data_IF_372605176617
#
_entry.id   IF_372605176617
#
_cell.length_a   1.000
_cell.length_b   1.000
_cell.length_c   1.000
_cell.angle_alpha   90.00
_cell.angle_beta   90.00
_cell.angle_gamma   90.00
#
_symmetry.space_group_name_H-M   'P 1'
#
loop_
_entity.id
_entity.type
_entity.pdbx_description
1 polymer ?
#
# COMPACT_ATOMS: atom_id res chain seq x y z
N UNK A 1 -9.04 -17.70 0.88
CA UNK A 1 -9.80 -16.85 0.05
C UNK A 1 -9.85 -18.38 -0.84
N UNK A 2 -11.07 -18.43 -2.13
CA UNK A 2 -11.44 -19.38 -2.58
C UNK A 2 -10.61 -18.97 -3.88
N UNK A 3 -9.82 -19.92 -4.77
CA UNK A 3 -9.05 -19.48 -5.66
C UNK A 3 -10.37 -19.53 -7.09
N UNK A 4 -11.31 -18.46 -6.92
CA UNK A 4 -12.26 -18.31 -8.32
C UNK A 4 -11.27 -18.37 -9.75
N UNK A 5 -11.66 -18.86 -10.54
CA UNK A 5 -11.11 -19.08 -11.78
C UNK A 5 -11.05 -17.41 -12.85
N UNK A 6 -10.93 -16.51 -11.74
CA UNK A 6 -10.57 -15.27 -12.89
C UNK A 6 -9.04 -14.71 -11.99
N UNK A 7 -8.27 -15.50 -11.60
CA UNK A 7 -7.29 -15.03 -10.93
C UNK A 7 -6.44 -13.86 -12.36
N UNK A 8 -6.41 -14.96 -13.10
CA UNK A 8 -5.81 -13.38 -14.50
C UNK A 8 -6.25 -12.47 -14.64
N UNK A 9 -7.83 -11.95 -14.84
CA UNK A 9 -8.45 -11.23 -15.28
C UNK A 9 -8.33 -9.80 -13.65
N UNK A 10 -7.69 -10.73 -12.59
CA UNK A 10 -8.19 -9.48 -11.03
C UNK A 10 -6.35 -9.46 -11.52
N UNK A 11 -5.46 -9.87 -11.50
CA UNK A 11 -4.29 -9.58 -11.88
C UNK A 11 -3.85 -9.13 -12.80
N UNK A 12 -4.37 -8.87 -14.05
CA UNK A 12 -4.36 -8.00 -14.92
C UNK A 12 -4.97 -6.30 -14.26
N UNK A 13 -6.38 -6.16 -13.87
CA UNK A 13 -6.68 -5.40 -13.33
C UNK A 13 -5.77 -4.77 -12.18
N UNK A 14 -5.42 -5.43 -11.39
CA UNK A 14 -4.74 -4.91 -9.75
C UNK A 14 -3.40 -4.59 -10.45
N UNK A 15 -3.21 -4.59 -11.68
CA UNK A 15 -1.85 -4.18 -12.60
C UNK A 15 -1.85 -2.73 -13.26
N UNK A 16 -3.01 -2.49 -13.59
CA UNK A 16 -3.43 -1.47 -14.65
C UNK A 16 -4.14 -0.38 -13.63
N UNK A 17 -4.65 -0.65 -12.51
CA UNK A 17 -5.65 0.10 -11.83
C UNK A 17 -5.10 0.24 -9.98
N UNK A 18 -4.38 -0.45 -9.75
CA UNK A 18 -3.52 0.53 -8.79
C UNK A 18 -2.05 0.33 -8.45
N UNK A 19 -1.48 1.17 -7.65
CA UNK A 19 0.04 1.62 -7.62
C UNK A 19 0.48 0.41 -6.90
N UNK A 20 1.79 -0.05 -6.82
CA UNK A 20 2.82 -0.75 -5.87
C UNK A 20 3.55 -0.01 -4.81
N UNK A 21 3.21 -0.51 -3.52
CA UNK A 21 3.77 0.15 -2.24
C UNK A 21 4.88 1.27 -2.44
N UNK A 22 5.53 0.49 -3.27
CA UNK A 22 7.03 0.65 -3.51
C UNK A 22 7.22 2.23 -4.40
N UNK A 23 6.07 2.41 -5.58
CA UNK A 23 5.45 3.43 -6.16
C UNK A 23 4.77 4.08 -5.30
N UNK A 24 4.76 3.96 -4.62
CA UNK A 24 3.62 5.35 -3.51
C UNK A 24 4.94 5.90 -3.47
N UNK A 25 5.40 4.91 -2.25
CA UNK A 25 7.00 6.08 -1.91
C UNK A 25 7.97 6.73 -3.04
N UNK A 26 7.82 6.40 -4.32
CA UNK A 26 8.56 7.36 -5.22
C UNK A 26 7.61 8.52 -5.44
N UNK A 27 6.23 8.62 -5.35
CA UNK A 27 5.01 9.72 -5.47
C UNK A 27 5.52 10.34 -4.27
N UNK A 28 5.72 9.86 -3.37
CA UNK A 28 5.83 10.82 -1.63
C UNK A 28 7.02 11.40 -1.88
N UNK A 29 8.08 10.74 -2.03
CA UNK A 29 9.32 11.65 -1.67
C UNK A 29 9.56 12.92 -3.05
N UNK A 30 9.14 11.89 -4.68
CA UNK A 30 8.71 13.51 -5.41
C UNK A 30 7.90 14.20 -5.47
N UNK A 31 6.96 14.46 -4.50
CA UNK A 31 6.23 15.31 -4.38
C UNK A 31 6.80 16.15 -3.29
N UNK A 32 7.83 15.87 -2.38
CA UNK A 32 7.96 16.33 -1.22
C UNK A 32 7.66 16.47 0.04
N UNK A 33 6.41 15.37 0.31
CA UNK A 33 5.95 15.26 1.24
C UNK A 33 6.22 15.01 2.44
N UNK A 34 5.56 15.52 3.61
CA UNK A 34 6.48 15.07 5.09
C UNK A 34 6.24 13.81 5.69
N UNK A 35 4.70 13.24 5.46
CA UNK A 35 4.08 12.06 5.60
C UNK A 35 3.21 11.48 4.49
N UNK A 36 3.32 9.96 5.04
CA UNK A 36 2.72 9.04 3.67
C UNK A 36 1.66 8.14 4.28
N UNK A 37 0.16 8.69 3.94
CA UNK A 37 -0.74 7.38 4.88
C UNK A 37 -1.08 6.01 3.54
N UNK A 38 -0.77 5.20 3.56
CA UNK A 38 -1.21 4.27 2.89
C UNK A 38 -2.42 3.54 2.98
N UNK A 39 -3.73 3.81 2.41
CA UNK A 39 -4.78 2.87 2.34
C UNK A 39 -4.93 1.90 1.10
N UNK A 40 -6.67 1.96 0.79
CA UNK A 40 -6.83 0.41 -0.32
C UNK A 40 -6.00 -0.40 -0.35
N UNK A 41 -5.54 -1.39 0.86
CA UNK A 41 -4.33 -2.22 0.93
C UNK A 41 -4.70 -3.47 -0.05
N UNK A 42 -4.16 -4.09 -0.70
CA UNK A 42 -4.95 -5.44 -1.31
C UNK A 42 -3.66 -6.45 -1.68
N UNK A 43 -3.29 -7.73 -0.90
CA UNK A 43 -4.14 -8.25 -0.44
C UNK A 43 -3.73 -7.61 1.54
N UNK A 44 -5.60 -7.28 1.95
CA UNK A 44 -5.86 -6.86 2.94
C UNK A 44 -5.94 -7.78 4.15
N UNK A 45 -6.59 -9.19 3.47
CA UNK A 45 -7.22 -10.41 3.98
C UNK A 45 -6.29 -11.49 3.90
N UNK A 46 -5.24 -11.37 3.67
CA UNK A 46 -4.24 -12.61 3.14
C UNK A 46 -3.08 -12.31 4.91
N UNK A 47 -3.35 -13.34 5.74
CA UNK A 47 -2.00 -13.95 7.14
C UNK A 47 -1.02 -13.37 6.77
N UNK A 48 -0.62 -13.95 5.58
CA UNK A 48 0.64 -13.80 5.66
C UNK A 48 1.32 -12.47 5.39
N UNK A 49 0.76 -11.31 5.07
CA UNK A 49 0.77 -10.11 4.50
C UNK A 49 0.69 -9.47 5.48
N UNK A 50 1.44 -8.85 6.61
CA UNK A 50 1.31 -7.92 7.06
C UNK A 50 1.54 -6.22 7.70
N UNK A 51 1.46 -5.09 8.02
CA UNK A 51 2.08 -4.14 8.16
C UNK A 51 3.47 -3.95 8.10
N UNK A 52 4.35 -4.79 8.42
CA UNK A 52 5.23 -4.56 8.47
C UNK A 52 6.17 -5.19 6.90
N UNK A 53 5.00 -5.42 5.97
CA UNK A 53 5.51 -6.13 4.40
C UNK A 53 5.14 -4.64 3.65
N UNK A 54 4.06 -4.22 4.12
CA UNK A 54 3.73 -2.65 3.57
C UNK A 54 4.91 -1.73 4.02
N UNK A 55 5.65 -1.83 5.05
CA UNK A 55 6.69 -0.40 5.38
C UNK A 55 7.71 -1.24 4.74
N UNK A 56 8.24 -2.31 4.70
CA UNK A 56 9.31 -3.18 3.97
C UNK A 56 9.05 -2.68 2.50
N UNK A 57 8.00 -2.50 1.86
CA UNK A 57 8.10 -2.34 0.59
C UNK A 57 8.18 -0.46 0.38
N UNK A 58 7.46 0.41 1.04
CA UNK A 58 7.91 1.97 0.81
C UNK A 58 9.30 2.10 1.20
N UNK A 59 9.60 1.81 1.90
CA UNK A 59 11.11 2.12 2.76
C UNK A 59 12.20 1.53 1.77
N UNK A 60 11.84 0.97 0.43
CA UNK A 60 13.15 0.96 -0.82
C UNK A 60 13.34 2.39 -1.08
N UNK A 61 12.38 3.16 -1.36
CA UNK A 61 11.99 4.07 -1.83
C UNK A 61 12.01 5.33 -0.92
N UNK A 62 11.68 5.43 -0.30
CA UNK A 62 10.83 6.97 0.89
C UNK A 62 11.31 6.47 2.57
N UNK A 63 11.67 7.44 2.74
CA UNK A 63 12.25 7.32 4.75
C UNK A 63 11.49 7.90 5.03
N UNK A 64 10.23 8.60 4.88
CA UNK A 64 9.46 9.97 5.87
C UNK A 64 8.47 9.18 6.80
N UNK A 65 7.73 10.27 7.61
CA UNK A 65 6.98 9.71 8.29
C UNK A 65 5.65 8.56 7.48
N UNK A 66 5.63 7.52 7.85
CA UNK A 66 4.61 6.37 6.84
C UNK A 66 3.84 5.88 8.32
N UNK A 67 2.67 5.70 7.63
CA UNK A 67 1.14 5.34 8.39
C UNK A 67 0.73 4.38 7.25
N UNK A 68 0.39 3.12 7.55
CA UNK A 68 -0.26 1.67 7.24
C UNK A 68 -1.73 2.26 8.03
N UNK A 69 -2.63 2.43 7.13
CA UNK A 69 -3.52 2.59 7.37
C UNK A 69 -4.58 1.25 8.15
N UNK A 70 -5.68 1.41 9.16
CA UNK A 70 -6.62 0.44 9.34
C UNK A 70 -8.07 1.35 9.59
N UNK A 71 -8.97 0.01 9.35
CA UNK A 71 -10.19 0.56 9.42
C UNK A 71 -10.39 1.60 10.19
N UNK A 72 -11.36 2.49 10.51
CA UNK A 72 -11.61 3.59 11.71
C UNK A 72 -10.39 4.17 12.43
N UNK A 73 -9.04 4.42 11.73
CA UNK A 73 -8.13 4.95 12.09
C UNK A 73 -8.04 6.53 11.97
N UNK A 74 -7.76 6.98 12.61
CA UNK A 74 -7.59 8.77 12.70
C UNK A 74 -6.40 8.80 12.53
N UNK A 75 -6.48 9.99 11.47
CA UNK A 75 -4.87 10.77 11.23
C UNK A 75 -4.86 12.39 11.08
N UNK A 76 -4.19 12.72 12.64
CA UNK A 76 -4.79 14.32 13.09
C UNK A 76 -3.52 14.96 11.95
N UNK A 77 -4.01 16.39 11.28
CA UNK A 77 -3.39 17.20 10.68
C UNK A 77 -2.24 18.37 11.25
N UNK A 78 -1.03 17.64 11.12
CA UNK A 78 0.32 18.96 11.93
C UNK A 78 -0.53 20.13 11.05
#
# INVERSE_FOLDING_TARGET
MAKTGNGGRLREHLLASHSFAEEAGHIARDAGVTRLVLNHLIPADDAEIGEADWVAAVRKTWAGDLTIARDGLVVDLA
#
